data_IF_087492257904
#
_entry.id   IF_087492257904
#
_cell.length_a   1.000
_cell.length_b   1.000
_cell.length_c   1.000
_cell.angle_alpha   90.00
_cell.angle_beta   90.00
_cell.angle_gamma   90.00
#
_symmetry.space_group_name_H-M   'P 1'
#
loop_
_entity.id
_entity.type
_entity.pdbx_description
1 polymer ?
#
# COMPACT_ATOMS: atom_id res chain seq x y z
N UNK A 1 33.28 21.72 -1.22
CA UNK A 1 34.59 20.62 -0.69
C UNK A 1 35.72 20.97 -0.87
N UNK A 2 35.84 21.82 -2.03
CA UNK A 2 37.73 21.80 -2.48
C UNK A 2 38.70 22.33 -1.82
N UNK A 3 38.67 22.20 -0.51
CA UNK A 3 39.82 22.67 0.10
C UNK A 3 40.26 21.49 0.91
N UNK A 4 39.76 20.08 1.45
CA UNK A 4 40.03 19.59 2.39
C UNK A 4 40.70 17.78 2.29
N UNK A 5 40.67 17.87 0.76
CA UNK A 5 41.04 16.37 -0.19
C UNK A 5 42.44 17.01 -0.70
N UNK A 6 42.96 18.08 -0.80
CA UNK A 6 43.57 18.75 -2.08
C UNK A 6 45.11 19.37 -0.67
N UNK A 7 44.48 19.45 0.14
CA UNK A 7 45.63 20.15 1.00
C UNK A 7 46.13 19.39 2.46
N UNK A 8 47.33 19.36 2.83
CA UNK A 8 47.75 18.27 3.94
C UNK A 8 47.06 19.26 5.22
N UNK A 9 45.69 18.86 5.64
CA UNK A 9 45.15 19.29 7.25
C UNK A 9 45.61 17.97 8.15
N UNK A 10 46.03 18.41 9.43
CA UNK A 10 46.42 17.79 10.36
C UNK A 10 44.76 17.32 11.22
N UNK A 11 44.46 15.62 11.09
CA UNK A 11 43.32 14.96 11.47
C UNK A 11 43.27 15.77 12.86
N UNK A 12 42.68 16.81 13.42
CA UNK A 12 42.62 16.97 14.55
C UNK A 12 40.89 17.05 14.94
N UNK A 13 40.63 16.67 16.19
CA UNK A 13 39.04 16.92 16.95
C UNK A 13 38.67 18.22 16.20
N UNK A 14 39.45 19.55 16.29
CA UNK A 14 38.68 20.61 16.29
C UNK A 14 38.42 20.97 14.23
N UNK A 15 39.31 19.90 13.39
CA UNK A 15 39.37 20.17 12.18
C UNK A 15 38.07 19.34 11.67
N UNK A 16 37.64 17.90 11.94
CA UNK A 16 36.79 17.22 12.21
C UNK A 16 35.40 17.79 12.47
N UNK A 17 35.72 18.15 13.89
CA UNK A 17 33.97 19.14 13.93
C UNK A 17 33.58 20.45 12.87
N UNK A 18 34.96 20.73 12.48
CA UNK A 18 34.84 22.07 11.69
C UNK A 18 33.87 21.45 10.09
N UNK A 19 34.38 20.66 9.81
CA UNK A 19 33.84 19.55 8.48
C UNK A 19 33.09 19.15 8.79
N UNK A 20 32.58 18.73 9.70
CA UNK A 20 30.88 18.22 10.30
C UNK A 20 29.78 19.72 9.87
N UNK A 21 30.61 20.64 11.10
CA UNK A 21 29.65 21.08 10.62
C UNK A 21 29.19 22.26 9.51
N UNK A 22 30.14 22.35 8.73
CA UNK A 22 30.07 22.80 7.31
C UNK A 22 29.85 22.13 6.32
N UNK A 23 29.47 21.03 6.86
CA UNK A 23 28.93 19.50 6.01
C UNK A 23 27.23 19.88 6.21
N UNK A 24 27.22 19.81 7.88
CA UNK A 24 25.76 19.76 8.17
C UNK A 24 25.19 21.40 7.64
N UNK A 25 25.62 22.36 7.69
CA UNK A 25 25.49 23.55 7.19
C UNK A 25 25.19 23.63 5.69
N UNK A 26 25.79 23.07 4.90
CA UNK A 26 25.73 22.55 3.50
C UNK A 26 24.54 21.69 2.96
N UNK A 27 24.37 20.70 3.61
CA UNK A 27 23.21 19.49 3.44
C UNK A 27 22.11 20.33 4.08
N UNK A 28 21.79 21.14 4.74
CA UNK A 28 20.62 21.98 5.52
C UNK A 28 20.11 23.21 4.41
N UNK A 29 21.15 23.47 3.45
CA UNK A 29 20.48 24.49 2.14
C UNK A 29 20.22 23.86 1.27
N UNK A 30 19.86 22.38 0.99
CA UNK A 30 19.46 21.54 -0.05
C UNK A 30 18.08 20.84 0.73
N UNK A 31 17.91 21.24 2.31
CA UNK A 31 16.34 20.87 2.77
C UNK A 31 15.87 21.48 2.60
N UNK A 32 14.54 21.41 1.50
CA UNK A 32 13.54 22.20 1.11
C UNK A 32 12.23 21.06 0.88
N UNK A 33 11.21 21.72 1.11
CA UNK A 33 9.82 20.65 1.18
C UNK A 33 9.67 20.94 -0.27
N UNK A 34 9.36 19.44 -0.69
CA UNK A 34 8.86 19.27 -1.91
C UNK A 34 7.79 18.68 -2.40
N UNK A 35 6.81 18.69 -3.45
CA UNK A 35 5.90 17.98 -3.81
C UNK A 35 5.91 17.12 -5.25
N UNK A 36 5.47 15.96 -4.97
CA UNK A 36 6.01 14.85 -6.36
C UNK A 36 4.79 14.30 -6.55
N UNK A 37 4.56 14.54 -7.84
CA UNK A 37 3.64 13.76 -8.98
C UNK A 37 3.84 12.34 -9.18
N UNK A 38 3.57 11.37 -8.80
CA UNK A 38 4.05 9.80 -8.85
C UNK A 38 2.56 9.48 -10.01
N UNK A 39 3.19 9.30 -11.30
CA UNK A 39 1.93 8.75 -11.87
C UNK A 39 1.38 7.29 -11.48
N UNK A 40 -0.39 7.36 -11.48
CA UNK A 40 -0.52 6.01 -11.42
C UNK A 40 -1.90 5.33 -11.84
N UNK A 41 -1.82 4.11 -12.16
CA UNK A 41 -2.96 3.61 -12.33
C UNK A 41 -3.87 2.78 -11.52
N UNK A 42 -5.23 3.57 -11.65
CA UNK A 42 -6.12 2.98 -10.48
C UNK A 42 -7.13 2.64 -11.19
N UNK A 43 -7.73 3.38 -12.19
CA UNK A 43 -9.20 2.87 -13.24
C UNK A 43 -8.56 3.55 -14.65
N UNK A 44 -9.30 2.72 -15.47
CA UNK A 44 -9.05 3.03 -17.06
C UNK A 44 -10.09 4.14 -17.68
N UNK A 45 -11.26 4.72 -16.30
CA UNK A 45 -11.86 5.52 -16.50
C UNK A 45 -11.49 6.85 -15.93
N UNK A 46 -11.10 8.09 -16.29
CA UNK A 46 -11.15 8.88 -14.93
C UNK A 46 -12.08 10.20 -14.76
N UNK A 47 -13.52 9.54 -14.57
CA UNK A 47 -14.39 10.14 -14.09
C UNK A 47 -14.81 10.03 -12.62
N UNK A 48 -14.49 11.03 -12.18
CA UNK A 48 -14.83 11.69 -10.66
C UNK A 48 -14.08 12.75 -10.34
N UNK A 49 -13.87 13.20 -8.48
CA UNK A 49 -13.16 13.48 -8.18
C UNK A 49 -12.00 12.95 -7.52
N UNK A 50 -10.92 13.33 -7.17
CA UNK A 50 -9.60 12.87 -6.53
C UNK A 50 -10.29 12.63 -4.84
N UNK A 51 -9.42 11.58 -4.62
CA UNK A 51 -9.50 11.19 -3.31
C UNK A 51 -8.25 11.33 -2.08
N UNK A 52 -8.31 11.73 -1.29
CA UNK A 52 -6.87 11.95 -0.23
C UNK A 52 -7.04 10.94 1.16
N UNK A 53 -6.17 10.41 1.33
CA UNK A 53 -5.89 9.57 2.36
C UNK A 53 -4.73 10.42 3.02
N UNK A 54 -4.86 11.50 3.88
CA UNK A 54 -3.81 12.05 4.43
C UNK A 54 -2.86 12.78 3.49
N UNK A 55 -1.51 12.59 3.87
CA UNK A 55 -0.50 13.42 2.49
C UNK A 55 -0.50 12.86 1.68
N UNK A 56 -1.30 12.01 1.04
CA UNK A 56 -1.54 11.71 -0.40
C UNK A 56 -2.51 11.83 -0.75
N UNK A 57 -2.65 12.32 -2.05
CA UNK A 57 -3.63 12.61 -2.94
C UNK A 57 -3.80 11.80 -4.12
N UNK A 58 -4.29 11.16 -4.40
CA UNK A 58 -4.75 10.43 -5.91
C UNK A 58 -5.67 11.57 -6.72
N UNK A 59 -4.82 12.11 -7.75
CA UNK A 59 -5.87 12.91 -8.36
C UNK A 59 -5.93 12.34 -10.34
N UNK A 60 -6.84 12.95 -10.98
CA UNK A 60 -7.18 12.90 -12.00
C UNK A 60 -6.39 13.94 -12.70
N UNK A 61 -5.81 13.12 -14.20
CA UNK A 61 -5.01 13.17 -15.27
C UNK A 61 -5.34 14.88 -15.14
N UNK A 62 -6.47 15.40 -15.33
CA UNK A 62 -7.22 16.74 -15.60
C UNK A 62 -6.91 17.95 -14.34
N UNK A 63 -7.10 17.03 -12.95
CA UNK A 63 -6.16 18.14 -11.73
C UNK A 63 -4.87 17.92 -12.33
N UNK A 64 -3.96 17.20 -12.33
CA UNK A 64 -2.73 17.18 -12.32
C UNK A 64 -2.19 18.38 -13.35
N UNK A 65 -2.63 17.88 -14.49
CA UNK A 65 -2.18 19.11 -15.68
C UNK A 65 -2.23 20.44 -15.42
N UNK A 66 -3.64 20.78 -14.73
CA UNK A 66 -3.82 22.06 -13.36
C UNK A 66 -2.77 22.46 -13.15
N UNK A 67 -2.69 21.29 -11.79
CA UNK A 67 -1.69 21.68 -10.75
C UNK A 67 -0.36 21.63 -11.16
N UNK A 68 0.32 21.24 -12.23
CA UNK A 68 1.77 21.33 -13.16
C UNK A 68 1.95 22.14 -13.92
N UNK A 69 0.75 23.08 -14.64
CA UNK A 69 0.47 24.17 -15.53
C UNK A 69 0.82 25.33 -14.68
N UNK A 70 0.16 25.03 -13.12
CA UNK A 70 0.15 26.34 -12.41
C UNK A 70 1.94 26.33 -11.50
N UNK A 71 2.19 25.47 -11.32
CA UNK A 71 3.50 25.00 -10.92
C UNK A 71 4.21 25.64 -11.74
N UNK A 72 4.41 24.92 -13.35
CA UNK A 72 5.69 25.54 -14.51
C UNK A 72 5.01 27.14 -14.50
N UNK A 73 4.02 27.47 -14.42
CA UNK A 73 3.95 29.25 -14.48
C UNK A 73 4.71 30.01 -14.16
N UNK A 74 4.46 29.64 -12.50
CA UNK A 74 5.60 30.26 -11.09
C UNK A 74 6.90 30.05 -11.78
N UNK A 75 7.33 28.66 -11.89
CA UNK A 75 9.13 28.38 -11.83
C UNK A 75 9.60 29.57 -13.73
N UNK A 76 8.45 29.88 -14.42
CA UNK A 76 8.62 30.64 -15.68
C UNK A 76 8.74 32.32 -15.11
N UNK A 77 8.06 32.50 -13.85
CA UNK A 77 8.09 34.08 -13.68
C UNK A 77 9.32 34.07 -12.96
N UNK A 78 10.28 33.08 -12.30
CA UNK A 78 11.22 32.87 -12.04
C UNK A 78 12.49 32.89 -12.34
N UNK A 79 12.19 31.63 -13.27
CA UNK A 79 13.10 31.56 -14.70
C UNK A 79 13.50 32.75 -15.60
N UNK A 80 12.61 33.81 -15.59
CA UNK A 80 12.57 34.82 -16.30
C UNK A 80 14.27 35.94 -16.11
N UNK A 81 15.03 35.02 -15.03
CA UNK A 81 15.93 36.10 -14.65
C UNK A 81 17.23 35.20 -14.99
N UNK A 82 17.33 33.94 -15.56
CA UNK A 82 18.37 32.83 -15.63
C UNK A 82 18.32 32.01 -17.06
N UNK A 83 19.36 31.80 -17.71
CA UNK A 83 19.43 31.30 -18.98
C UNK A 83 19.50 29.65 -19.13
N UNK A 84 19.00 29.24 -20.19
CA UNK A 84 17.74 28.08 -20.05
C UNK A 84 18.38 26.66 -20.32
N UNK A 85 18.49 25.89 -19.35
CA UNK A 85 18.25 24.18 -19.77
C UNK A 85 17.49 23.20 -19.32
N UNK A 86 16.42 23.43 -19.23
CA UNK A 86 15.20 23.17 -18.48
C UNK A 86 14.27 21.94 -19.51
N UNK A 87 14.26 22.86 -20.82
CA UNK A 87 12.69 22.86 -21.64
C UNK A 87 12.72 21.64 -22.21
N UNK A 88 14.19 20.59 -22.33
CA UNK A 88 14.13 19.84 -23.33
C UNK A 88 13.38 18.14 -21.99
N UNK A 89 13.71 18.46 -20.48
CA UNK A 89 13.44 17.46 -19.11
C UNK A 89 12.07 17.44 -19.10
N UNK A 90 11.25 18.62 -18.88
CA UNK A 90 9.97 19.00 -18.71
C UNK A 90 9.17 18.44 -19.72
N UNK A 91 9.66 18.68 -21.46
CA UNK A 91 8.98 17.71 -22.40
C UNK A 91 8.73 16.54 -22.14
N UNK A 92 10.05 15.56 -22.06
CA UNK A 92 10.21 14.18 -21.70
C UNK A 92 9.12 13.68 -20.67
N UNK A 93 9.18 14.20 -19.55
CA UNK A 93 8.30 14.04 -18.39
C UNK A 93 6.74 14.26 -18.96
N UNK A 94 6.43 15.04 -19.34
CA UNK A 94 5.26 15.59 -19.53
C UNK A 94 4.47 14.24 -20.86
N UNK A 95 5.60 14.27 -21.25
CA UNK A 95 5.36 12.82 -22.43
C UNK A 95 5.16 11.69 -22.00
N UNK A 96 6.12 11.38 -21.05
CA UNK A 96 6.39 10.24 -20.08
C UNK A 96 4.57 10.02 -19.14
N UNK A 97 4.15 11.41 -18.77
CA UNK A 97 2.98 11.30 -17.95
C UNK A 97 1.79 11.05 -19.04
N UNK A 98 1.77 11.22 -20.34
CA UNK A 98 0.61 10.94 -21.47
C UNK A 98 0.09 9.74 -21.39
N UNK A 99 0.67 8.63 -21.15
CA UNK A 99 0.30 7.21 -20.67
C UNK A 99 -0.59 7.08 -19.06
N UNK A 100 -1.36 8.28 -18.57
CA UNK A 100 -1.63 7.76 -17.31
C UNK A 100 -3.06 8.50 -17.28
N UNK A 101 -3.70 8.34 -16.38
CA UNK A 101 -5.31 8.79 -15.94
C UNK A 101 -5.35 9.11 -14.72
N UNK A 102 -3.96 8.81 -13.45
CA UNK A 102 -4.43 8.68 -12.36
C UNK A 102 -2.89 9.41 -11.89
N UNK A 103 -2.24 10.34 -10.91
CA UNK A 103 -1.26 10.65 -10.72
C UNK A 103 -1.48 10.64 -8.91
N UNK A 104 -0.90 10.45 -8.23
CA UNK A 104 -0.96 10.42 -6.74
C UNK A 104 0.23 11.82 -6.24
N UNK A 105 -0.52 12.69 -5.46
CA UNK A 105 0.49 14.22 -4.80
C UNK A 105 0.39 13.57 -3.57
N UNK A 106 1.93 13.46 -3.28
CA UNK A 106 2.56 13.84 -1.95
C UNK A 106 3.08 14.56 -1.97
N UNK A 107 3.20 15.45 -0.63
CA UNK A 107 4.23 16.80 -0.34
C UNK A 107 5.05 15.86 1.11
N UNK A 108 6.27 16.19 0.79
CA UNK A 108 7.48 15.73 1.55
C UNK A 108 8.33 17.18 2.61
N UNK A 109 7.94 17.05 3.39
CA UNK A 109 8.60 18.64 3.73
C UNK A 109 10.60 18.19 4.09
N UNK A 110 10.86 19.64 4.64
CA UNK A 110 12.07 19.28 4.66
C UNK A 110 13.45 18.52 5.03
N UNK A 111 13.36 17.86 3.09
CA UNK A 111 14.09 16.67 2.93
C UNK A 111 14.80 17.15 1.86
N UNK A 112 16.03 16.20 1.52
CA UNK A 112 16.92 16.37 0.88
C UNK A 112 16.00 15.76 -0.56
N UNK A 113 16.69 15.97 -1.84
CA UNK A 113 15.95 15.65 -3.22
C UNK A 113 15.91 14.28 -3.52
N UNK A 114 16.52 13.64 -3.40
CA UNK A 114 16.88 11.99 -3.75
C UNK A 114 16.18 11.29 -2.54
N UNK A 115 15.81 11.91 -1.65
CA UNK A 115 15.28 11.12 -0.23
C UNK A 115 14.34 11.53 -0.24
N UNK A 116 13.70 13.01 -0.86
CA UNK A 116 12.28 12.88 -0.63
C UNK A 116 11.34 12.23 -1.36
N UNK A 117 12.44 12.03 -2.60
CA UNK A 117 11.45 10.90 -3.84
C UNK A 117 10.91 9.91 -3.40
N UNK A 118 12.61 9.29 -2.61
CA UNK A 118 12.38 7.84 -2.40
C UNK A 118 11.08 7.71 -1.24
N UNK A 119 10.71 9.20 -0.25
CA UNK A 119 9.71 8.98 0.76
C UNK A 119 8.79 9.02 -0.16
N UNK A 120 8.64 9.90 -0.44
CA UNK A 120 7.27 10.26 -1.89
C UNK A 120 6.43 8.87 -2.46
N UNK A 121 7.59 8.35 -3.36
CA UNK A 121 7.13 6.64 -3.79
C UNK A 121 6.74 5.68 -2.81
N UNK A 122 7.15 6.05 -1.69
CA UNK A 122 6.79 5.07 -0.51
C UNK A 122 5.89 5.28 0.16
N UNK A 123 5.53 6.92 0.52
CA UNK A 123 4.27 6.90 1.00
C UNK A 123 2.86 6.92 -0.40
N UNK A 124 3.26 6.97 -1.57
CA UNK A 124 1.88 6.89 -2.41
C UNK A 124 1.76 5.18 -2.63
N UNK A 125 3.20 4.29 -2.39
CA UNK A 125 2.67 2.78 -2.79
C UNK A 125 2.24 2.13 -1.26
N UNK A 126 2.11 2.63 -0.11
CA UNK A 126 1.28 2.61 0.85
C UNK A 126 -0.20 3.13 0.84
N UNK A 127 -0.19 4.09 0.24
CA UNK A 127 -1.69 4.59 0.34
C UNK A 127 -2.50 4.52 -0.72
N UNK A 128 -1.80 3.44 -1.73
CA UNK A 128 -2.48 2.32 -2.90
C UNK A 128 -2.70 1.23 -2.12
N UNK A 129 -1.92 0.42 -1.24
CA UNK A 129 -1.88 -0.59 -0.65
C UNK A 129 -3.36 -0.77 0.44
N UNK A 130 -3.51 0.43 1.10
CA UNK A 130 -4.47 0.62 2.32
C UNK A 130 -5.28 0.81 1.13
N UNK A 131 -5.59 1.35 -0.38
CA UNK A 131 -6.56 1.06 -1.15
C UNK A 131 -7.60 -0.11 -1.56
N UNK A 132 -6.05 -0.83 -1.56
CA UNK A 132 -6.40 -1.91 -1.94
C UNK A 132 -7.29 -2.74 -0.77
N UNK A 133 -7.26 -2.35 0.61
CA UNK A 133 -7.65 -3.39 1.52
C UNK A 133 -9.30 -2.19 1.30
N UNK A 134 -9.40 -1.02 1.17
CA UNK A 134 -10.28 -0.11 1.19
C UNK A 134 -11.64 -0.30 -0.02
N UNK A 135 -11.15 -0.85 -0.89
CA UNK A 135 -11.59 -1.15 -1.87
C UNK A 135 -12.31 -2.11 -2.34
N UNK A 136 -11.48 -3.28 -1.58
CA UNK A 136 -11.82 -4.53 -1.99
C UNK A 136 -10.60 -4.98 -2.88
N UNK A 137 -10.01 -6.18 -2.58
CA UNK A 137 -8.32 -7.00 -3.21
C UNK A 137 -9.00 -7.72 -4.38
N UNK A 138 -10.44 -7.67 -4.68
CA UNK A 138 -10.54 -8.27 -6.19
C UNK A 138 -10.83 -6.99 -6.82
N UNK A 139 -11.31 -6.06 -6.60
CA UNK A 139 -11.55 -5.17 -7.49
C UNK A 139 -10.57 -3.89 -7.50
N UNK A 140 -9.63 -4.25 -6.81
CA UNK A 140 -8.25 -3.53 -7.02
C UNK A 140 -7.48 -4.15 -7.77
N UNK A 141 -7.29 -5.51 -8.05
CA UNK A 141 -6.02 -6.02 -8.23
C UNK A 141 -5.08 -5.53 -9.38
N UNK A 142 -5.80 -4.42 -10.51
CA UNK A 142 -5.15 -3.95 -11.63
C UNK A 142 -4.69 -2.83 -11.40
N UNK A 143 -4.74 -2.12 -9.89
CA UNK A 143 -4.14 -0.51 -9.39
C UNK A 143 -2.72 -0.88 -9.32
N UNK A 144 -2.14 0.09 -9.61
CA UNK A 144 -0.67 0.04 -9.79
C UNK A 144 0.18 1.47 -9.50
N UNK A 145 1.49 1.69 -9.16
CA UNK A 145 1.90 2.93 -9.00
C UNK A 145 2.56 2.70 -10.31
N UNK A 146 3.19 3.83 -10.94
CA UNK A 146 4.29 3.97 -11.91
C UNK A 146 5.76 3.47 -11.90
N UNK A 147 5.80 2.81 -12.42
CA UNK A 147 7.82 2.13 -12.43
C UNK A 147 7.42 0.38 -11.70
N UNK A 148 6.62 0.57 -10.90
CA UNK A 148 6.57 -1.13 -10.43
C UNK A 148 6.10 -2.28 -10.89
N UNK A 149 5.05 -2.01 -12.04
CA UNK A 149 4.82 -2.94 -12.94
C UNK A 149 4.88 -2.50 -14.68
N UNK A 150 5.24 -2.48 -16.14
CA UNK A 150 5.41 -1.41 -17.05
C UNK A 150 3.82 -1.92 -17.64
N UNK A 151 3.63 0.41 -17.87
CA UNK A 151 2.96 0.49 -17.84
C UNK A 151 1.57 -0.04 -19.22
N UNK A 152 2.43 -0.34 -19.64
CA UNK A 152 1.42 -1.63 -20.47
C UNK A 152 2.13 -2.62 -20.48
N UNK A 153 1.59 -3.92 -19.81
CA UNK A 153 2.02 -5.29 -20.91
C UNK A 153 1.99 -5.41 -22.29
N UNK A 154 3.03 -5.16 -22.63
CA UNK A 154 2.84 -5.09 -24.42
C UNK A 154 3.58 -6.68 -24.55
N UNK A 155 2.54 -7.37 -24.66
CA UNK A 155 2.82 -9.18 -24.47
C UNK A 155 2.97 -9.28 -25.98
N UNK A 156 3.79 -9.49 -26.28
CA UNK A 156 4.03 -10.03 -27.82
C UNK A 156 4.24 -11.44 -27.45
N UNK A 157 3.74 -12.25 -27.93
CA UNK A 157 3.73 -13.73 -28.11
C UNK A 157 4.08 -14.22 -29.60
N UNK A 158 5.42 -14.75 -29.58
CA UNK A 158 5.81 -15.47 -30.86
C UNK A 158 5.99 -16.58 -30.51
N UNK A 159 4.26 -17.93 -31.14
CA UNK A 159 4.42 -19.24 -30.89
C UNK A 159 4.32 -19.57 -32.47
N UNK A 160 5.07 -21.12 -31.90
CA UNK A 160 5.17 -21.74 -33.34
C UNK A 160 4.32 -22.83 -32.93
N UNK A 161 2.72 -23.58 -33.86
CA UNK A 161 2.24 -24.15 -33.68
C UNK A 161 2.97 -25.34 -34.48
N UNK A 162 3.03 -26.59 -33.59
CA UNK A 162 3.07 -27.84 -34.34
C UNK A 162 2.13 -28.53 -34.37
N UNK A 163 2.15 -29.39 -35.36
CA UNK A 163 3.53 -29.60 -36.80
C UNK A 163 3.30 -29.12 -37.87
N UNK A 164 2.78 -27.95 -37.79
CA UNK A 164 2.07 -27.31 -39.50
C UNK A 164 3.54 -26.21 -39.08
N UNK A 165 4.50 -26.01 -38.53
CA UNK A 165 5.12 -25.05 -38.57
C UNK A 165 5.16 -23.87 -38.21
N UNK A 166 3.15 -23.03 -38.08
CA UNK A 166 3.14 -21.91 -38.25
C UNK A 166 3.43 -20.96 -37.16
N UNK A 167 3.97 -19.70 -37.54
CA UNK A 167 4.41 -18.87 -36.51
C UNK A 167 2.65 -18.13 -35.88
N UNK A 168 2.29 -17.90 -35.26
CA UNK A 168 1.12 -17.51 -34.67
C UNK A 168 1.67 -16.00 -33.63
N UNK A 169 1.91 -14.93 -33.89
CA UNK A 169 2.38 -13.54 -33.91
C UNK A 169 0.58 -12.89 -32.85
N UNK A 170 0.96 -13.03 -31.52
CA UNK A 170 0.03 -12.08 -30.95
C UNK A 170 0.66 -10.89 -29.88
N UNK A 171 0.09 -9.43 -30.60
CA UNK A 171 0.28 -8.67 -30.00
C UNK A 171 -0.57 -7.92 -29.41
N UNK A 172 -0.58 -7.63 -27.41
CA UNK A 172 -1.76 -7.60 -26.69
C UNK A 172 -1.33 -6.33 -26.53
N UNK A 173 -2.64 -5.51 -25.95
CA UNK A 173 -2.48 -4.24 -25.27
C UNK A 173 -3.74 -4.43 -24.13
N UNK A 174 -3.14 -4.60 -22.98
CA UNK A 174 -3.46 -4.59 -21.51
C UNK A 174 -3.58 -3.36 -20.91
N UNK A 175 -4.94 -2.54 -21.06
CA UNK A 175 -5.35 -1.53 -19.94
C UNK A 175 -5.00 -1.98 -18.96
N UNK A 176 -4.22 -2.04 -18.07
CA UNK A 176 -4.13 -2.18 -16.48
C UNK A 176 -4.59 -0.61 -16.02
N UNK A 177 -5.17 -1.28 -14.90
CA UNK A 177 -6.72 -0.26 -14.16
C UNK A 177 -7.99 -0.90 -13.88
N UNK A 178 -8.06 -0.60 -12.51
CA UNK A 178 -8.97 -1.66 -12.09
C UNK A 178 -10.84 -0.98 -12.87
N UNK A 179 -11.64 -2.22 -12.88
CA UNK A 179 -12.81 -1.27 -13.34
C UNK A 179 -13.72 -1.38 -12.49
N UNK A 180 -13.08 -0.24 -12.02
CA UNK A 180 -14.27 0.82 -11.14
C UNK A 180 -15.56 1.36 -11.63
N UNK A 181 -16.34 1.77 -10.80
CA UNK A 181 -17.85 2.44 -11.32
C UNK A 181 -17.07 4.21 -11.80
N UNK A 182 -17.98 4.73 -12.56
CA UNK A 182 -17.83 5.89 -12.51
C UNK A 182 -17.90 6.74 -10.48
N UNK A 183 -17.42 7.25 -10.09
CA UNK A 183 -17.85 8.24 -8.85
C UNK A 183 -17.48 7.50 -7.83
N UNK A 184 -16.78 6.01 -8.37
CA UNK A 184 -16.10 5.51 -6.78
C UNK A 184 -15.39 6.10 -5.50
N UNK A 185 -14.61 7.12 -5.88
CA UNK A 185 -13.77 8.04 -5.14
C UNK A 185 -14.97 8.43 -3.81
N UNK A 186 -16.04 9.36 -4.64
CA UNK A 186 -17.30 10.07 -3.79
C UNK A 186 -17.79 8.39 -2.65
N UNK A 187 -18.22 7.69 -3.41
CA UNK A 187 -18.15 6.39 -2.95
C UNK A 187 -17.97 5.54 -1.49
N UNK A 188 -16.36 6.04 -1.92
CA UNK A 188 -15.45 5.20 -0.84
C UNK A 188 -15.37 6.14 0.17
N UNK A 189 -15.25 7.91 0.30
CA UNK A 189 -15.20 8.73 1.13
C UNK A 189 -16.40 8.33 1.93
N UNK A 190 -17.51 7.81 1.56
CA UNK A 190 -18.94 7.83 1.82
C UNK A 190 -18.79 6.88 2.86
N UNK A 191 -18.56 5.85 2.18
CA UNK A 191 -18.96 4.38 2.66
C UNK A 191 -17.89 3.86 3.86
N UNK A 192 -16.45 4.36 3.60
CA UNK A 192 -15.24 4.54 4.18
C UNK A 192 -14.42 5.18 4.82
N UNK A 193 -15.20 6.14 5.12
CA UNK A 193 -15.02 7.86 6.32
C UNK A 193 -13.75 7.29 6.80
N UNK A 194 -14.18 6.66 7.60
CA UNK A 194 -12.97 5.99 8.88
C UNK A 194 -11.60 5.27 8.66
N UNK A 195 -12.03 4.33 7.64
CA UNK A 195 -11.14 3.73 6.91
C UNK A 195 -9.98 4.73 6.31
N UNK A 196 -10.69 5.59 5.12
CA UNK A 196 -9.89 6.84 4.70
C UNK A 196 -9.13 7.89 5.42
N UNK A 197 -9.54 8.01 6.88
CA UNK A 197 -9.15 8.88 7.67
C UNK A 197 -7.85 8.10 8.27
N UNK A 198 -8.46 6.93 8.88
CA UNK A 198 -7.34 6.53 9.62
C UNK A 198 -5.94 5.98 8.66
N UNK A 199 -6.39 5.49 7.35
CA UNK A 199 -5.42 5.11 6.76
C UNK A 199 -4.51 6.71 6.37
N UNK A 200 -5.13 7.40 6.38
CA UNK A 200 -4.24 8.87 6.22
C UNK A 200 -3.50 9.56 7.17
N UNK A 201 -3.91 9.09 8.40
CA UNK A 201 -3.29 9.15 10.03
C UNK A 201 -1.88 8.72 9.86
N UNK A 202 -1.78 7.00 9.56
CA UNK A 202 -1.39 6.06 9.18
C UNK A 202 -0.19 6.55 8.75
N UNK A 203 -0.23 6.93 7.32
CA UNK A 203 0.34 7.94 6.12
C UNK A 203 0.99 8.96 6.55
N UNK A 204 0.92 9.80 7.74
CA UNK A 204 1.66 10.84 8.14
C UNK A 204 2.80 10.55 8.61
N UNK A 205 3.43 9.22 9.22
CA UNK A 205 4.85 8.86 9.54
C UNK A 205 5.26 8.24 8.55
N UNK A 206 4.68 8.02 7.34
CA UNK A 206 5.32 7.79 6.18
C UNK A 206 6.24 8.83 5.11
N UNK A 207 5.68 10.31 5.37
CA UNK A 207 6.11 11.46 4.85
C UNK A 207 6.91 12.18 5.72
N UNK A 208 6.77 11.61 7.08
CA UNK A 208 7.89 12.48 8.07
C UNK A 208 8.40 11.56 8.66
N UNK A 209 9.59 11.43 9.12
CA UNK A 209 11.06 10.42 9.61
C UNK A 209 10.97 10.62 11.01
N UNK A 210 10.60 12.21 11.42
CA UNK A 210 11.04 12.56 12.49
C UNK A 210 9.85 12.17 13.64
N UNK A 211 8.58 11.14 13.00
CA UNK A 211 7.27 10.72 13.82
C UNK A 211 7.15 9.50 13.87
N UNK A 212 8.36 8.93 14.98
CA UNK A 212 7.78 7.79 15.17
C UNK A 212 6.60 7.43 15.20
N UNK A 213 5.96 6.18 14.69
CA UNK A 213 4.55 6.07 15.20
C UNK A 213 4.46 4.56 15.16
N UNK A 214 4.83 3.61 16.25
CA UNK A 214 5.03 2.32 15.29
C UNK A 214 4.17 1.64 15.11
N UNK A 215 2.65 1.66 15.74
CA UNK A 215 1.43 0.94 14.96
C UNK A 215 1.23 1.49 13.96
N UNK A 216 1.84 2.74 13.81
CA UNK A 216 1.25 3.19 12.16
C UNK A 216 2.15 2.31 11.44
N UNK A 217 3.70 2.25 11.78
CA UNK A 217 4.40 1.71 10.86
C UNK A 217 4.21 0.41 10.53
N UNK A 218 3.75 -0.17 11.86
CA UNK A 218 3.37 -1.66 11.38
C UNK A 218 2.03 -1.88 10.56
N UNK A 219 1.45 -0.98 10.66
CA UNK A 219 -0.20 -1.04 9.67
C UNK A 219 0.46 -0.62 8.46
N UNK A 220 1.63 -0.02 8.05
CA UNK A 220 2.12 0.25 6.95
C UNK A 220 2.99 -1.29 6.21
N UNK A 221 3.79 -2.05 7.21
CA UNK A 221 4.32 -3.46 6.89
C UNK A 221 3.16 -3.73 6.15
N UNK A 222 1.72 -4.40 6.98
CA UNK A 222 0.53 -4.82 7.04
C UNK A 222 0.00 -4.45 5.58
N UNK A 223 -0.43 -3.62 5.41
CA UNK A 223 -0.67 -2.85 4.13
C UNK A 223 0.27 -3.36 3.16
N UNK A 224 1.71 -3.14 2.89
CA UNK A 224 2.61 -3.49 1.88
C UNK A 224 2.59 -5.01 1.63
N UNK A 225 2.32 -6.29 2.53
CA UNK A 225 1.99 -7.21 2.26
C UNK A 225 1.10 -7.38 1.21
N UNK A 226 -0.13 -6.85 2.09
CA UNK A 226 -1.42 -7.05 1.51
C UNK A 226 -1.27 -6.32 0.15
N UNK A 227 -1.37 -5.43 -0.25
CA UNK A 227 -0.89 -4.92 -1.50
C UNK A 227 0.08 -5.62 -2.60
N UNK A 228 1.31 -5.93 -2.02
CA UNK A 228 1.95 -6.78 -3.04
C UNK A 228 1.19 -8.20 -3.55
N UNK A 229 0.29 -9.04 -2.05
CA UNK A 229 -0.41 -10.36 -2.59
C UNK A 229 -1.71 -9.79 -3.29
N UNK A 230 -2.18 -8.55 -3.39
CA UNK A 230 -3.35 -8.21 -4.35
C UNK A 230 -2.34 -7.98 -5.80
N UNK A 231 -1.59 -7.88 -6.35
CA UNK A 231 -1.23 -7.73 -7.22
C UNK A 231 -0.25 -8.95 -8.02
N UNK A 232 0.41 -9.63 -6.89
CA UNK A 232 0.95 -11.04 -7.75
C UNK A 232 0.27 -11.69 -8.48
N UNK A 233 0.69 -12.04 -9.61
CA UNK A 233 0.57 -12.99 -10.59
C UNK A 233 -0.02 -14.51 -9.94
N UNK A 234 0.75 -15.03 -8.94
CA UNK A 234 1.21 -16.27 -8.69
C UNK A 234 -0.07 -16.40 -7.69
N UNK A 235 -0.97 -17.65 -7.58
CA UNK A 235 -1.68 -18.20 -7.03
C UNK A 235 -0.77 -18.75 -5.27
N UNK A 236 0.39 -19.28 -5.33
CA UNK A 236 0.92 -19.70 -3.75
C UNK A 236 1.69 -18.22 -3.40
N UNK A 237 2.55 -17.61 -4.00
CA UNK A 237 3.04 -16.30 -3.36
C UNK A 237 1.88 -15.71 -2.88
N UNK A 238 0.57 -15.56 -3.74
CA UNK A 238 -0.70 -14.89 -2.49
C UNK A 238 -0.58 -15.26 -1.46
N UNK A 239 -0.97 -16.52 -1.38
CA UNK A 239 -1.57 -17.42 0.00
C UNK A 239 -0.34 -16.59 0.78
N UNK A 240 1.21 -16.93 0.53
CA UNK A 240 2.36 -16.60 1.31
C UNK A 240 2.35 -15.57 1.90
N UNK A 241 1.90 -14.46 1.54
CA UNK A 241 1.76 -12.72 0.83
C UNK A 241 1.02 -12.21 2.15
N UNK A 242 -0.08 -12.90 1.74
CA UNK A 242 -1.42 -12.81 2.61
C UNK A 242 -1.26 -13.18 4.01
N UNK A 243 -0.83 -14.66 4.59
CA UNK A 243 -0.90 -15.16 5.58
C UNK A 243 0.42 -14.18 6.05
N UNK A 244 1.67 -13.81 5.61
CA UNK A 244 2.49 -12.54 6.21
C UNK A 244 2.04 -11.40 6.67
N UNK A 245 1.22 -10.84 6.44
CA UNK A 245 0.32 -9.36 6.16
C UNK A 245 -0.54 -9.85 7.30
N UNK A 246 -1.22 -11.01 7.68
CA UNK A 246 -1.67 -11.94 8.75
C UNK A 246 -0.61 -11.52 10.37
N UNK A 247 0.53 -12.13 9.95
CA UNK A 247 1.21 -12.60 11.15
C UNK A 247 1.82 -11.65 11.36
N UNK A 248 2.59 -10.01 10.72
CA UNK A 248 2.60 -9.03 10.60
C UNK A 248 1.79 -8.09 11.70
N UNK A 249 0.05 -8.21 11.12
CA UNK A 249 -0.52 -7.66 11.84
C UNK A 249 -0.78 -8.13 13.76
N UNK A 250 -1.29 -9.61 13.21
CA UNK A 250 -1.27 -10.34 14.49
C UNK A 250 -0.03 -10.71 15.98
N UNK A 251 0.84 -10.77 15.03
CA UNK A 251 2.14 -11.33 15.92
C UNK A 251 2.82 -10.13 16.72
N UNK A 252 2.42 -9.89 17.92
CA UNK A 252 2.98 -8.91 18.67
C UNK A 252 4.73 -9.38 19.03
N UNK A 253 4.72 -10.76 19.65
CA UNK A 253 5.89 -11.03 20.67
C UNK A 253 6.32 -12.35 19.67
N UNK A 254 7.82 -12.60 20.32
CA UNK A 254 7.50 -14.23 20.17
C UNK A 254 6.94 -15.19 20.72
N UNK A 255 6.24 -16.23 20.08
CA UNK A 255 5.50 -16.52 20.61
C UNK A 255 5.85 -18.46 20.45
N UNK A 256 5.23 -19.63 20.99
CA UNK A 256 5.75 -20.96 20.93
C UNK A 256 5.26 -21.62 19.58
N UNK A 257 3.58 -21.35 19.90
CA UNK A 257 2.64 -21.65 19.02
C UNK A 257 2.63 -20.66 17.85
N UNK A 258 3.24 -20.03 16.80
CA UNK A 258 2.89 -18.93 15.67
C UNK A 258 1.60 -19.08 15.19
N UNK A 259 1.28 -20.72 14.83
CA UNK A 259 0.17 -21.32 13.88
C UNK A 259 -1.28 -20.93 14.69
N UNK A 260 -1.13 -21.11 16.19
CA UNK A 260 -2.25 -21.01 16.94
C UNK A 260 -2.56 -19.65 17.16
N UNK A 261 -1.35 -19.19 18.17
CA UNK A 261 -1.37 -17.30 17.60
C UNK A 261 -2.41 -16.20 16.80
N UNK A 262 -1.53 -17.14 15.86
CA UNK A 262 -2.15 -16.09 14.29
C UNK A 262 -3.49 -16.17 14.54
N UNK A 263 -3.84 -17.87 14.29
CA UNK A 263 -5.14 -18.43 14.27
C UNK A 263 -6.22 -17.73 15.00
N UNK A 264 -6.16 -17.76 16.21
CA UNK A 264 -6.87 -17.17 17.40
C UNK A 264 -6.88 -15.65 17.16
N UNK A 265 -6.08 -15.10 16.98
CA UNK A 265 -5.89 -13.41 17.08
C UNK A 265 -6.43 -13.31 15.49
N UNK A 266 -6.54 -14.02 14.60
CA UNK A 266 -7.20 -13.69 13.59
C UNK A 266 -9.22 -13.87 13.23
N UNK A 267 -9.10 -15.13 13.60
CA UNK A 267 -10.55 -15.05 13.96
C UNK A 267 -10.85 -14.60 14.88
N UNK A 268 -10.85 -13.90 15.87
CA UNK A 268 -11.63 -12.83 16.72
C UNK A 268 -11.44 -11.53 15.66
N UNK A 269 -10.69 -11.15 15.03
CA UNK A 269 -10.67 -10.08 13.99
C UNK A 269 -11.76 -10.28 12.80
N UNK A 270 -11.67 -11.51 12.41
CA UNK A 270 -13.03 -11.53 11.34
C UNK A 270 -14.26 -12.48 11.75
N UNK A 271 -14.67 -12.09 13.16
CA UNK A 271 -15.26 -13.09 13.54
C UNK A 271 -17.18 -12.99 13.15
N UNK A 272 -17.84 -13.34 12.40
CA UNK A 272 -19.43 -12.73 12.13
C UNK A 272 -19.15 -12.72 10.50
N UNK A 273 -17.99 -11.79 10.07
CA UNK A 273 -17.51 -11.37 9.47
C UNK A 273 -17.47 -11.97 7.45
N UNK A 274 -17.02 -12.95 7.88
CA UNK A 274 -16.18 -13.93 6.86
C UNK A 274 -17.73 -15.43 6.84
N UNK A 275 -18.16 -15.28 5.75
CA UNK A 275 -19.38 -16.45 5.14
C UNK A 275 -19.93 -16.48 7.07
N UNK A 276 -20.57 -15.88 7.76
CA UNK A 276 -21.05 -15.56 8.68
C UNK A 276 -20.66 -16.38 9.87
N UNK A 277 -19.45 -17.26 9.80
CA UNK A 277 -18.82 -17.90 11.00
C UNK A 277 -18.36 -17.36 12.19
N UNK A 278 -18.66 -18.31 12.94
CA UNK A 278 -18.62 -18.26 14.42
C UNK A 278 -16.96 -17.83 15.02
N UNK A 279 -16.56 -18.23 15.88
CA UNK A 279 -15.13 -17.96 16.13
C UNK A 279 -14.24 -19.40 15.92
N UNK A 280 -14.68 -20.29 16.36
CA UNK A 280 -14.47 -21.40 16.14
C UNK A 280 -13.80 -22.16 14.64
N UNK A 281 -15.35 -21.96 13.85
CA UNK A 281 -14.88 -22.44 12.75
C UNK A 281 -14.04 -21.56 11.87
N UNK A 282 -14.18 -20.10 11.78
CA UNK A 282 -13.65 -19.24 11.58
C UNK A 282 -11.66 -19.47 12.01
N UNK A 283 -11.60 -19.74 12.61
CA UNK A 283 -10.06 -20.35 13.50
C UNK A 283 -10.04 -21.54 12.90
N UNK A 284 -10.35 -22.41 12.95
CA UNK A 284 -9.94 -24.02 11.88
C UNK A 284 -10.01 -23.76 10.75
N UNK A 285 -10.90 -22.97 9.86
CA UNK A 285 -10.70 -22.76 8.48
C UNK A 285 -9.41 -22.06 8.16
N UNK A 286 -8.74 -20.65 8.92
CA UNK A 286 -7.58 -20.11 9.16
C UNK A 286 -6.59 -20.84 9.41
N UNK A 287 -6.25 -21.68 9.89
CA UNK A 287 -5.66 -22.52 10.79
C UNK A 287 -5.06 -23.36 9.58
N UNK A 288 -6.32 -24.16 8.68
CA UNK A 288 -5.99 -24.60 7.54
C UNK A 288 -5.39 -23.65 6.19
N UNK A 289 -5.75 -22.62 6.33
CA UNK A 289 -4.88 -21.44 5.17
C UNK A 289 -3.63 -21.62 5.32
N UNK A 290 -3.02 -21.54 6.70
CA UNK A 290 -1.60 -20.94 7.79
C UNK A 290 -1.19 -22.48 7.40
N UNK A 291 -1.47 -23.66 7.47
CA UNK A 291 -0.62 -24.70 7.07
C UNK A 291 -0.01 -24.84 5.53
N UNK A 292 -1.23 -24.70 4.50
CA UNK A 292 -1.09 -24.37 3.43
C UNK A 292 0.24 -23.64 2.95
N UNK A 293 0.32 -22.55 4.01
CA UNK A 293 1.29 -21.46 3.93
C UNK A 293 2.11 -21.67 4.27
N UNK A 294 2.50 -22.78 5.26
CA UNK A 294 3.59 -23.17 6.15
C UNK A 294 4.14 -24.54 4.55
N UNK A 295 3.31 -25.21 4.34
CA UNK A 295 4.22 -26.13 3.47
C UNK A 295 4.12 -25.48 2.19
N UNK A 296 3.93 -24.54 1.51
CA UNK A 296 4.72 -24.10 0.48
C UNK A 296 6.07 -23.04 0.88
N UNK A 297 6.23 -22.54 2.25
CA UNK A 297 7.09 -22.13 2.53
C UNK A 297 8.44 -23.16 2.65
N UNK A 298 8.20 -24.17 3.47
CA UNK A 298 8.83 -25.09 3.46
C UNK A 298 9.18 -26.26 2.58
N UNK A 299 8.61 -26.00 1.12
CA UNK A 299 8.78 -26.92 0.24
C UNK A 299 8.15 -28.41 -0.02
N UNK A 300 7.18 -28.47 1.24
CA UNK A 300 6.40 -29.73 1.53
C UNK A 300 5.11 -29.53 0.25
N UNK A 301 4.73 -28.24 0.15
CA UNK A 301 3.95 -28.41 -1.40
C UNK A 301 4.09 -27.58 -2.52
N UNK A 302 3.66 -28.28 -3.60
CA UNK A 302 4.20 -27.46 -4.81
C UNK A 302 3.20 -26.40 -5.27
N UNK A 303 3.74 -25.05 -5.37
CA UNK A 303 2.86 -24.00 -6.15
C UNK A 303 1.82 -24.05 -6.78
N UNK A 304 1.55 -25.48 -7.43
CA UNK A 304 0.45 -25.73 -8.60
C UNK A 304 -0.36 -26.64 -8.01
N UNK A 305 0.14 -27.24 -6.52
CA UNK A 305 -1.19 -27.56 -6.11
C UNK A 305 -2.22 -27.07 -6.02
N UNK A 306 -3.56 -28.04 -6.27
CA UNK A 306 -4.87 -27.55 -6.12
C UNK A 306 -5.44 -27.24 -4.71
N UNK A 307 -4.69 -27.70 -4.03
CA UNK A 307 -5.28 -26.99 -2.38
C UNK A 307 -4.92 -25.52 -2.67
N UNK A 308 -3.86 -25.02 -3.32
CA UNK A 308 -3.14 -23.63 -3.31
C UNK A 308 -4.60 -22.34 -3.72
N UNK A 309 -5.29 -23.17 -5.02
CA UNK A 309 -6.58 -22.68 -5.39
C UNK A 309 -7.66 -22.69 -4.84
N UNK A 310 -8.13 -23.57 -3.85
CA UNK A 310 -8.45 -23.50 -2.92
C UNK A 310 -8.46 -22.48 -2.09
N UNK A 311 -7.97 -22.24 -1.31
CA UNK A 311 -7.60 -21.53 -0.65
C UNK A 311 -7.10 -20.05 -0.39
N UNK A 312 -6.67 -19.37 -1.41
CA UNK A 312 -6.15 -18.45 -1.83
C UNK A 312 -7.27 -17.30 -2.35
N UNK A 313 -8.20 -17.04 -2.48
CA UNK A 313 -9.54 -16.66 -2.26
C UNK A 313 -9.80 -15.91 -0.63
N UNK A 314 -9.85 -16.92 -0.33
CA UNK A 314 -10.46 -16.83 1.66
C UNK A 314 -8.95 -16.27 2.19
N UNK A 315 -7.51 -16.83 1.94
CA UNK A 315 -6.83 -15.91 2.35
C UNK A 315 -6.49 -14.16 2.28
N UNK A 316 -6.80 -14.49 1.23
CA UNK A 316 -7.26 -12.70 1.00
C UNK A 316 -8.58 -12.10 1.43
N UNK A 317 -9.91 -12.72 1.60
CA UNK A 317 -11.07 -12.35 2.74
C UNK A 317 -10.67 -12.04 4.25
N UNK A 318 -9.93 -13.21 4.73
CA UNK A 318 -9.01 -12.85 5.97
C UNK A 318 -8.22 -11.57 5.78
N UNK A 319 -7.36 -11.37 5.51
CA UNK A 319 -6.51 -10.36 5.11
C UNK A 319 -7.11 -9.11 4.85
N UNK A 320 -7.95 -8.89 4.31
CA UNK A 320 -8.80 -7.49 4.17
C UNK A 320 -9.61 -7.63 4.85
N UNK A 321 -10.02 -8.27 5.90
CA UNK A 321 -11.19 -8.12 6.65
C UNK A 321 -10.58 -7.84 8.38
N UNK A 322 -9.59 -8.22 8.34
CA UNK A 322 -8.53 -8.36 9.47
C UNK A 322 -8.08 -7.01 9.46
N UNK A 323 -7.41 -6.39 8.13
CA UNK A 323 -6.66 -4.77 8.12
C UNK A 323 -7.96 -3.72 8.43
N UNK A 324 -9.01 -4.24 7.73
CA UNK A 324 -10.23 -3.59 7.75
C UNK A 324 -10.63 -3.24 9.35
N UNK A 325 -10.73 -4.48 10.38
CA UNK A 325 -11.20 -4.88 11.25
C UNK A 325 -10.01 -3.70 12.18
N UNK A 326 -9.14 -4.20 12.11
CA UNK A 326 -7.24 -3.53 12.85
C UNK A 326 -7.87 -1.62 12.54
N UNK A 327 -7.81 -1.50 11.56
CA UNK A 327 -8.41 0.01 11.27
C UNK A 327 -9.53 1.13 11.74
N UNK A 328 -10.42 0.16 11.55
CA UNK A 328 -11.76 0.34 12.67
C UNK A 328 -11.53 0.13 14.36
N UNK A 329 -11.01 -0.57 14.99
CA UNK A 329 -11.18 -1.06 16.62
C UNK A 329 -10.08 -0.62 17.06
N UNK A 330 -8.55 -0.46 16.54
CA UNK A 330 -7.41 -0.07 16.96
C UNK A 330 -7.57 1.98 17.55
N UNK A 331 -8.62 2.26 17.09
CA UNK A 331 -8.73 4.27 17.11
C UNK A 331 -7.84 4.95 16.45
N UNK A 332 -8.30 6.27 16.43
CA UNK A 332 -7.51 6.93 16.12
C UNK A 332 -6.42 7.17 17.49
N UNK A 333 -5.94 7.44 18.45
CA UNK A 333 -5.12 7.70 19.29
C UNK A 333 -3.58 6.67 19.15
N UNK A 334 -4.62 5.44 19.02
CA UNK A 334 -3.29 4.60 19.43
C UNK A 334 -2.42 4.77 17.75
N UNK A 335 -2.94 5.15 16.47
CA UNK A 335 -1.85 5.61 15.22
C UNK A 335 -1.48 6.63 15.59
N UNK A 336 -1.62 7.39 16.73
CA UNK A 336 -0.92 8.55 16.88
C UNK A 336 0.33 8.70 17.87
N UNK A 337 0.51 7.18 18.55
CA UNK A 337 1.19 6.89 19.66
C UNK A 337 2.73 6.75 19.34
N UNK A 338 3.59 7.92 20.13
CA UNK A 338 5.11 7.73 19.64
C UNK A 338 5.80 6.78 20.26
N UNK A 339 5.19 5.99 21.49
CA UNK A 339 5.84 4.88 22.38
C UNK A 339 4.40 3.76 22.25
N UNK A 340 5.18 2.50 21.69
CA UNK A 340 4.04 1.54 21.77
C UNK A 340 4.53 0.17 22.51
N UNK A 341 3.67 0.17 23.39
CA UNK A 341 4.95 -1.81 23.99
C UNK A 341 3.76 -2.55 23.30
N UNK A 342 4.34 -3.86 22.68
CA UNK A 342 4.13 -4.92 22.17
C UNK A 342 3.31 -5.75 22.99
N UNK A 343 3.13 -5.49 24.35
CA UNK A 343 2.80 -5.86 25.32
C UNK A 343 1.18 -5.45 25.41
N UNK A 344 1.08 -4.09 25.08
CA UNK A 344 -0.22 -3.40 25.07
C UNK A 344 -1.27 -4.30 23.96
N UNK A 345 -1.11 -4.76 22.70
CA UNK A 345 -1.44 -4.80 21.52
C UNK A 345 -1.64 -6.48 21.86
N UNK A 346 -0.89 -7.37 22.46
CA UNK A 346 -0.88 -8.30 23.32
C UNK A 346 -2.03 -8.81 24.20
N UNK A 347 -2.46 -8.11 25.43
CA UNK A 347 -3.67 -7.69 26.00
C UNK A 347 -4.64 -7.67 25.37
N UNK A 348 -4.55 -6.77 24.50
CA UNK A 348 -5.84 -6.22 23.66
C UNK A 348 -6.39 -7.58 23.14
N UNK A 349 -5.60 -8.49 22.20
CA UNK A 349 -6.17 -9.60 21.48
C UNK A 349 -6.16 -10.54 22.36
N UNK A 350 -5.64 -10.99 23.75
CA UNK A 350 -6.33 -11.75 24.69
C UNK A 350 -7.76 -11.35 25.15
N UNK A 351 -7.84 -10.06 25.53
CA UNK A 351 -8.82 -9.88 25.61
C UNK A 351 -10.21 -9.95 25.39
N UNK A 352 -9.99 -10.01 23.64
CA UNK A 352 -11.08 -9.56 22.26
C UNK A 352 -11.23 -11.01 22.02
N UNK A 353 -9.78 -11.91 22.09
CA UNK A 353 -10.29 -13.68 22.21
C UNK A 353 -11.10 -14.29 23.37
N UNK A 354 -10.67 -14.06 24.41
CA UNK A 354 -12.15 -14.22 25.29
C UNK A 354 -13.56 -14.11 25.25
N UNK A 355 -13.74 -12.90 24.79
CA UNK A 355 -15.01 -12.11 24.34
C UNK A 355 -15.74 -13.15 23.47
N UNK A 356 -14.85 -13.24 22.51
CA UNK A 356 -15.79 -14.02 21.20
C UNK A 356 -15.31 -15.93 21.26
N UNK A 357 -14.69 -16.20 22.67
CA UNK A 357 -14.94 -17.26 23.06
C UNK A 357 -16.21 -17.68 23.68
N UNK A 358 -16.24 -16.91 24.81
CA UNK A 358 -17.18 -16.60 25.67
C UNK A 358 -18.52 -16.65 25.04
N UNK A 359 -18.64 -15.37 24.03
CA UNK A 359 -20.51 -15.30 23.00
C UNK A 359 -19.79 -15.47 21.89
N UNK A 360 -20.10 -17.05 20.82
CA UNK A 360 -19.71 -17.57 19.79
C UNK A 360 -20.42 -16.79 18.79
N UNK A 361 -21.59 -15.75 18.65
CA UNK A 361 -22.05 -14.91 18.34
C UNK A 361 -21.96 -13.58 18.20
N UNK A 362 -21.11 -13.11 18.71
CA UNK A 362 -20.25 -11.85 18.88
C UNK A 362 -20.11 -11.61 17.32
N UNK A 363 -20.50 -10.57 16.71
CA UNK A 363 -20.47 -10.29 14.79
C UNK A 363 -21.06 -10.80 14.29
N UNK A 364 -22.24 -11.89 14.49
CA UNK A 364 -22.59 -12.30 13.46
C UNK A 364 -23.60 -11.44 13.62
N UNK A 365 -24.13 -10.82 12.41
CA UNK A 365 -25.00 -10.38 12.19
C UNK A 365 -26.87 -11.11 12.38
N UNK A 366 -27.75 -10.66 13.42
CA UNK A 366 -28.90 -11.44 12.97
C UNK A 366 -29.00 -11.46 11.49
N UNK A 367 -29.92 -12.28 10.38
CA UNK A 367 -30.68 -11.70 9.14
C UNK A 367 -31.68 -10.51 9.50
N UNK A 368 -31.11 -9.36 8.99
CA UNK A 368 -32.36 -7.98 9.01
C UNK A 368 -33.04 -8.77 8.07
N UNK A 369 -34.99 -8.45 8.32
CA UNK A 369 -36.11 -8.72 7.43
C UNK A 369 -35.33 -7.79 5.80
N UNK A 370 -35.46 -8.44 5.27
CA UNK A 370 -35.33 -8.33 3.76
C UNK A 370 -35.86 -6.60 3.28
N UNK A 371 -34.19 -5.76 3.73
CA UNK A 371 -33.92 -4.49 2.87
C UNK A 371 -32.76 -4.63 1.71
N UNK A 372 -33.32 -3.91 0.81
CA UNK A 372 -32.60 -4.42 -0.46
C UNK A 372 -31.20 -4.68 -0.55
N UNK A 373 -30.46 -5.00 -0.71
CA UNK A 373 -28.60 -5.39 -0.96
C UNK A 373 -28.63 -3.78 -1.60
N UNK A 374 -28.07 -3.02 -1.44
CA UNK A 374 -26.84 -1.51 -1.94
C UNK A 374 -25.99 -2.49 -2.05
N UNK A 375 -25.85 -3.25 -3.74
CA UNK A 375 -25.16 -3.99 -4.13
C UNK A 375 -23.64 -3.05 -5.33
N UNK A 376 -22.59 -2.53 -4.65
CA UNK A 376 -21.80 -2.36 -5.81
C UNK A 376 -21.81 -3.56 -6.36
N UNK A 377 -22.20 -3.62 -7.28
CA UNK A 377 -22.01 -5.18 -8.49
C UNK A 377 -20.45 -5.31 -8.18
N UNK A 378 -20.62 -6.72 -7.24
CA UNK A 378 -18.99 -6.94 -7.47
C UNK A 378 -19.32 -8.54 -8.74
N UNK A 379 -18.63 -7.83 -10.33
CA UNK A 379 -18.17 -8.28 -11.07
C UNK A 379 -16.56 -9.25 -10.93
#
# INVERSE_FOLDING_TARGET
MRKFGVEDFPVDQKNVARVLSETVKLSKKEFVSRTHFIPCQLTTFSKGDGISLGPVRFMTRKEAKAALRTALNADEAIKAKEPDGGRDQIGRAIAHYKGYQWFAQVSVENCAPSRSEEIALAAASSALDFLHALIGWRASRDMSIAGQFGHFDRTAAIMREEPSGKLSITTGWQFRGGSLEDGWTGQLAIDMDVGVERAGLILQSCVNPDLPRPISQRMCDVAQWFGEAVRDPSPSTRVVKFVTALERLTLTEKVDDVAESVSDRVAALTVGQIDNMSFYPSKNLFKKIYGIRSDLAHGTMSPNDPKVLSVVGKAGDYAETAILRALYVWGADNFSLSKFTPHKLRDWFNEVIEICKADETVGIMEPQPEEAPLTIKRQ
#
